data_IF_827755136608
#
_entry.id   IF_827755136608
#
_cell.length_a   1.000
_cell.length_b   1.000
_cell.length_c   1.000
_cell.angle_alpha   90.00
_cell.angle_beta   90.00
_cell.angle_gamma   90.00
#
_symmetry.space_group_name_H-M   'P 1'
#
loop_
_entity.id
_entity.type
_entity.pdbx_description
1 polymer ?
#
# COMPACT_ATOMS: atom_id res chain seq x y z
N UNK A 1 12.63 -2.16 -48.38
CA UNK A 1 11.79 -1.58 -47.36
C UNK A 1 11.36 -2.71 -46.05
N UNK A 2 12.29 -2.72 -45.06
CA UNK A 2 12.18 -3.35 -43.98
C UNK A 2 10.45 -3.30 -42.81
N UNK A 3 9.90 -3.65 -43.04
CA UNK A 3 8.53 -3.34 -42.21
C UNK A 3 9.02 -3.39 -40.70
N UNK A 4 8.86 -2.41 -39.92
CA UNK A 4 9.46 -2.23 -38.93
C UNK A 4 8.38 -2.93 -38.18
N UNK A 5 8.17 -4.25 -37.35
CA UNK A 5 7.61 -4.52 -36.68
C UNK A 5 7.48 -3.73 -35.07
N UNK A 6 6.84 -3.06 -34.68
CA UNK A 6 6.21 -2.47 -33.38
C UNK A 6 5.47 -3.61 -32.81
N UNK A 7 6.63 -4.23 -31.90
CA UNK A 7 5.70 -4.92 -30.81
C UNK A 7 5.05 -4.18 -29.92
N UNK A 8 3.59 -3.82 -30.54
CA UNK A 8 2.15 -3.57 -29.67
C UNK A 8 2.68 -4.10 -27.83
N UNK A 9 3.29 -3.46 -26.91
CA UNK A 9 3.57 -3.46 -26.31
C UNK A 9 2.09 -3.45 -25.36
N UNK A 10 1.69 -4.54 -25.12
CA UNK A 10 0.08 -4.82 -24.15
C UNK A 10 -0.01 -3.93 -23.32
N UNK A 11 -1.01 -2.83 -22.97
CA UNK A 11 -0.93 -2.04 -22.15
C UNK A 11 -1.96 -3.00 -20.84
N UNK A 12 -0.90 -3.24 -19.74
CA UNK A 12 -1.20 -3.62 -18.65
C UNK A 12 -3.08 -3.51 -18.55
N UNK A 13 -3.48 -4.75 -18.42
CA UNK A 13 -5.02 -4.71 -18.40
C UNK A 13 -5.78 -3.69 -17.14
N UNK A 14 -5.63 -2.64 -16.93
CA UNK A 14 -6.01 -1.42 -16.11
C UNK A 14 -7.43 -1.93 -15.39
N UNK A 15 -8.25 -2.41 -15.99
CA UNK A 15 -9.62 -3.05 -15.69
C UNK A 15 -9.25 -4.04 -14.82
N UNK A 16 -8.62 -5.05 -14.73
CA UNK A 16 -8.40 -6.02 -14.03
C UNK A 16 -7.70 -5.46 -12.41
N UNK A 17 -6.70 -4.28 -12.32
CA UNK A 17 -6.09 -3.75 -11.83
C UNK A 17 -6.87 -2.84 -10.49
N UNK A 18 -7.57 -2.09 -10.75
CA UNK A 18 -8.87 -1.22 -10.18
C UNK A 18 -9.72 -2.24 -9.03
N UNK A 19 -10.13 -3.19 -9.95
CA UNK A 19 -11.09 -3.89 -8.83
C UNK A 19 -10.19 -5.00 -8.02
N UNK A 20 -9.39 -5.41 -8.11
CA UNK A 20 -8.13 -5.80 -7.11
C UNK A 20 -7.49 -4.75 -5.91
N UNK A 21 -7.35 -3.71 -6.22
CA UNK A 21 -7.27 -2.61 -5.38
C UNK A 21 -7.87 -2.59 -4.53
N UNK A 22 -9.64 -2.43 -4.75
CA UNK A 22 -10.52 -1.97 -3.45
C UNK A 22 -10.19 -3.47 -2.45
N UNK A 23 -10.24 -4.68 -3.09
CA UNK A 23 -9.82 -6.04 -2.01
C UNK A 23 -8.55 -5.89 -1.06
N UNK A 24 -7.72 -5.30 -1.54
CA UNK A 24 -6.02 -5.57 -1.08
C UNK A 24 -6.39 -4.37 0.42
N UNK A 25 -6.83 -2.96 -0.22
CA UNK A 25 -7.22 -2.26 0.59
C UNK A 25 -8.00 -2.49 2.26
N UNK A 26 -9.10 -3.20 1.65
CA UNK A 26 -10.17 -3.43 2.73
C UNK A 26 -9.46 -4.38 3.38
N UNK A 27 -8.87 -5.40 3.00
CA UNK A 27 -8.19 -6.69 3.58
C UNK A 27 -6.89 -5.69 4.58
N UNK A 28 -6.51 -4.84 4.47
CA UNK A 28 -5.38 -4.45 5.20
C UNK A 28 -5.97 -3.59 6.34
N UNK A 29 -6.79 -2.78 5.45
CA UNK A 29 -7.74 -1.69 6.87
C UNK A 29 -8.18 -2.96 7.99
N UNK A 30 -8.98 -3.77 7.63
CA UNK A 30 -9.61 -4.86 8.45
C UNK A 30 -8.13 -5.41 9.87
N UNK A 31 -7.13 -6.26 8.87
CA UNK A 31 -5.88 -6.45 9.29
C UNK A 31 -5.27 -5.10 10.41
N UNK A 32 -5.55 -4.23 9.95
CA UNK A 32 -5.18 -2.75 10.58
C UNK A 32 -5.90 -2.57 12.12
N UNK A 33 -7.12 -3.14 11.68
CA UNK A 33 -8.02 -2.48 12.73
C UNK A 33 -8.06 -3.55 13.56
N UNK A 34 -7.70 -4.79 13.31
CA UNK A 34 -7.38 -5.82 14.70
C UNK A 34 -6.14 -6.05 15.04
N UNK A 35 -4.95 -5.76 14.21
CA UNK A 35 -3.71 -5.76 15.01
C UNK A 35 -3.33 -4.22 16.17
N UNK A 36 -3.71 -3.34 15.74
CA UNK A 36 -3.49 -1.76 16.38
C UNK A 36 -4.67 -1.74 17.09
N UNK A 37 -4.36 -1.40 18.49
CA UNK A 37 -5.31 -1.27 19.15
C UNK A 37 -5.79 0.35 19.84
N UNK A 38 -4.17 1.06 19.51
CA UNK A 38 -3.91 2.60 19.64
C UNK A 38 -4.67 3.27 18.39
N UNK A 39 -5.31 4.31 19.03
CA UNK A 39 -5.84 5.70 17.65
C UNK A 39 -4.78 6.12 17.20
N UNK A 40 -3.09 6.16 17.64
CA UNK A 40 -1.92 7.02 16.90
C UNK A 40 -1.50 5.62 15.62
N UNK A 41 -1.65 4.36 16.46
CA UNK A 41 -1.04 3.31 15.51
C UNK A 41 -1.54 3.03 14.17
N UNK A 42 -3.00 3.21 14.54
CA UNK A 42 -4.27 3.13 13.62
C UNK A 42 -4.15 4.14 12.51
N UNK A 43 -4.04 5.70 12.91
CA UNK A 43 -3.76 6.69 12.44
C UNK A 43 -2.43 6.58 11.12
N UNK A 44 -1.40 5.75 11.89
CA UNK A 44 -0.56 5.91 11.35
C UNK A 44 -0.45 4.59 10.35
N UNK A 45 -1.19 3.57 10.37
CA UNK A 45 -1.35 2.38 9.43
C UNK A 45 -2.00 2.55 8.47
N UNK A 46 -3.27 3.57 8.80
CA UNK A 46 -4.37 4.33 8.14
C UNK A 46 -3.90 4.90 6.85
N UNK A 47 -2.20 5.71 7.32
CA UNK A 47 -2.05 6.36 6.58
C UNK A 47 -0.83 5.67 5.55
N UNK A 48 -0.51 4.80 6.34
CA UNK A 48 0.50 3.64 5.54
C UNK A 48 -0.33 3.19 4.17
N UNK A 49 -1.66 2.48 5.04
CA UNK A 49 -2.21 1.83 3.67
C UNK A 49 -3.18 2.62 2.54
N UNK A 50 -4.00 3.74 2.92
CA UNK A 50 -3.75 4.69 1.79
C UNK A 50 -2.71 5.18 1.50
N UNK A 51 -1.04 4.99 1.28
CA UNK A 51 -0.06 5.37 0.35
C UNK A 51 0.56 4.07 -0.23
N UNK A 52 -0.02 2.82 0.06
CA UNK A 52 0.94 1.51 -0.57
C UNK A 52 -0.18 1.84 -2.01
N UNK A 53 1.02 0.93 -2.47
CA UNK A 53 0.55 0.85 -3.98
C UNK A 53 0.07 -0.47 -4.31
N UNK A 54 -0.45 -0.98 -5.16
CA UNK A 54 -1.72 -2.24 -5.88
C UNK A 54 -0.19 -3.52 -5.26
N UNK A 55 0.79 -3.39 -5.68
CA UNK A 55 1.95 -4.39 -5.06
C UNK A 55 2.47 -4.53 -3.56
N UNK A 56 1.77 -3.95 -3.07
CA UNK A 56 1.91 -3.59 -1.65
C UNK A 56 3.28 -2.95 -0.84
N UNK A 57 3.37 -2.09 -2.04
CA UNK A 57 4.57 -1.12 -1.61
C UNK A 57 4.38 0.19 -1.44
N UNK A 58 4.88 0.74 -0.26
CA UNK A 58 4.32 1.75 0.36
C UNK A 58 5.17 3.10 -0.99
N UNK A 59 4.70 3.84 -1.40
CA UNK A 59 4.55 5.20 -2.41
C UNK A 59 5.23 6.07 -1.34
N UNK A 60 4.69 6.23 -0.34
CA UNK A 60 4.92 7.97 0.31
C UNK A 60 6.67 7.33 1.26
N UNK A 61 7.23 8.37 1.41
CA UNK A 61 8.14 8.43 2.30
C UNK A 61 7.68 8.35 3.81
N UNK A 62 8.20 7.50 4.75
CA UNK A 62 8.28 7.77 6.35
C UNK A 62 8.19 9.22 6.88
N UNK A 63 9.00 9.92 6.18
CA UNK A 63 9.05 11.48 6.84
C UNK A 63 7.61 12.22 6.49
N UNK A 64 6.92 11.44 5.20
CA UNK A 64 5.88 12.27 5.09
C UNK A 64 4.40 12.14 6.03
N UNK A 65 4.96 10.53 6.54
CA UNK A 65 3.96 10.18 7.64
C UNK A 65 4.11 10.23 8.82
N UNK A 66 4.99 10.70 9.14
CA UNK A 66 5.29 11.63 10.54
C UNK A 66 5.27 13.01 10.67
N UNK A 67 4.82 13.53 9.37
CA UNK A 67 5.18 14.79 9.56
C UNK A 67 3.37 14.97 9.52
N UNK A 68 2.20 14.14 8.96
CA UNK A 68 1.08 13.93 9.28
C UNK A 68 0.27 13.42 10.11
N UNK A 69 1.09 12.38 10.20
CA UNK A 69 0.13 11.54 12.20
C UNK A 69 0.67 12.26 13.29
N UNK A 70 2.13 12.82 13.34
CA UNK A 70 3.15 13.27 14.29
C UNK A 70 3.32 11.97 15.20
N UNK A 71 3.53 10.78 14.24
CA UNK A 71 4.55 9.78 14.98
C UNK A 71 5.59 9.57 15.10
N UNK A 72 6.66 9.07 15.24
CA UNK A 72 7.84 8.71 15.41
C UNK A 72 8.40 8.10 13.91
N UNK A 73 9.28 8.11 13.77
CA UNK A 73 9.80 7.39 12.74
C UNK A 73 9.95 6.39 12.57
N UNK A 74 10.45 5.84 14.08
CA UNK A 74 10.91 4.13 14.63
C UNK A 74 9.10 3.50 14.89
N UNK A 75 8.06 4.48 14.86
CA UNK A 75 6.79 4.36 15.22
C UNK A 75 6.31 3.92 13.67
N UNK A 76 6.42 4.28 12.72
CA UNK A 76 5.95 4.68 11.36
C UNK A 76 6.90 3.06 10.63
N UNK A 77 7.99 3.02 11.31
CA UNK A 77 8.84 1.67 10.55
C UNK A 77 8.49 0.86 11.30
N UNK A 78 7.65 0.74 12.67
CA UNK A 78 7.61 -0.88 13.12
C UNK A 78 5.59 -0.93 12.71
N UNK A 79 5.24 0.15 12.41
CA UNK A 79 3.86 0.01 11.63
C UNK A 79 4.25 -0.65 10.38
N UNK A 80 4.83 -0.27 9.83
CA UNK A 80 5.52 -0.52 7.88
C UNK A 80 5.26 -2.02 7.95
N UNK A 81 6.92 -2.40 8.77
CA UNK A 81 6.72 -3.66 8.55
C UNK A 81 5.85 -4.60 9.51
N UNK A 82 4.88 -4.07 10.41
CA UNK A 82 3.69 -5.45 10.65
C UNK A 82 2.84 -5.07 9.20
N UNK A 83 2.45 -3.93 8.61
CA UNK A 83 1.59 -3.77 7.61
C UNK A 83 2.41 -4.93 6.48
N UNK A 84 3.71 -4.80 6.43
CA UNK A 84 4.38 -5.81 5.45
C UNK A 84 4.04 -7.03 5.39
N UNK A 85 3.98 -7.44 6.79
CA UNK A 85 3.74 -8.97 7.38
C UNK A 85 2.54 -9.80 7.37
N UNK A 86 1.51 -7.98 7.13
CA UNK A 86 0.16 -8.58 6.69
C UNK A 86 -0.03 -9.82 5.19
N UNK A 87 -0.44 -10.96 5.28
CA UNK A 87 -0.30 -11.36 4.04
C UNK A 87 -1.08 -10.94 2.83
N UNK A 88 -0.49 -10.93 1.90
CA UNK A 88 -1.48 -10.86 0.66
C UNK A 88 -2.09 -12.10 0.57
N UNK A 89 -3.59 -10.92 0.12
CA UNK A 89 -4.90 -12.04 -0.25
C UNK A 89 -4.59 -12.68 -1.41
N UNK A 90 -4.03 -13.81 -2.16
CA UNK A 90 -3.52 -14.03 -3.01
C UNK A 90 -4.52 -14.29 -4.18
#
# INVERSE_FOLDING_TARGET
>A
MRSYFVEKKEAPDFENFVSKSDSLWDHLEWQSNLTFSDEKDRLVAQYIIGNINEDGYLISPVEEITAATGASEEQVENIREKIKRFDPVG
#
